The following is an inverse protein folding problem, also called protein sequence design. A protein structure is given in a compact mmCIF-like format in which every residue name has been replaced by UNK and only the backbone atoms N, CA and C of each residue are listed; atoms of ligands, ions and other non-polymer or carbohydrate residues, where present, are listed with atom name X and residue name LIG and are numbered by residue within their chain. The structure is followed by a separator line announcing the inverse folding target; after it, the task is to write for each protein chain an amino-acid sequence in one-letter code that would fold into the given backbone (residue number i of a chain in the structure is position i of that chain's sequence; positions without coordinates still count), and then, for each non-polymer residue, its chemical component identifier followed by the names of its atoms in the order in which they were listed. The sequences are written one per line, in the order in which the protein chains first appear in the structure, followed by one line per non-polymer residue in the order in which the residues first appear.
data_IF_745185256424
#
_entry.id   IF_745185256424
#
_cell.length_a   1.000
_cell.length_b   1.000
_cell.length_c   1.000
_cell.angle_alpha   90.00
_cell.angle_beta   90.00
_cell.angle_gamma   90.00
#
_symmetry.space_group_name_H-M   'P 1'
#
loop_
_entity.id
_entity.type
_entity.pdbx_description
1 polymer ?
#
# COMPACT_ATOMS: atom_id res chain seq x y z
N UNK A 1 5.94 -17.80 -15.16
CA UNK A 1 4.58 -17.73 -14.53
C UNK A 1 4.08 -18.63 -13.76
N UNK A 2 4.49 -19.71 -13.26
CA UNK A 2 3.98 -20.84 -12.75
C UNK A 2 4.55 -20.50 -10.94
N UNK A 3 5.96 -20.11 -11.36
CA UNK A 3 6.64 -20.21 -9.52
C UNK A 3 6.24 -18.46 -8.89
N UNK A 4 5.53 -17.29 -10.09
CA UNK A 4 4.81 -16.59 -9.16
C UNK A 4 3.51 -16.51 -8.63
N UNK A 5 2.81 -17.60 -9.51
CA UNK A 5 1.91 -18.06 -9.14
C UNK A 5 1.70 -19.13 -7.58
N UNK A 6 2.66 -19.53 -7.62
CA UNK A 6 3.11 -20.80 -6.23
C UNK A 6 3.68 -20.09 -5.23
N UNK A 7 4.41 -18.92 -5.20
CA UNK A 7 4.74 -17.77 -4.29
C UNK A 7 3.54 -17.43 -3.72
N UNK A 8 2.65 -16.51 -4.74
CA UNK A 8 1.93 -15.90 -4.02
C UNK A 8 0.54 -16.38 -3.04
N UNK A 9 0.31 -17.71 -4.06
CA UNK A 9 -0.45 -18.52 -3.40
C UNK A 9 -0.33 -18.61 -1.88
N UNK A 10 1.42 -19.68 -1.99
CA UNK A 10 2.01 -19.99 -0.41
C UNK A 10 1.59 -18.59 0.53
N UNK A 11 1.93 -17.44 0.22
CA UNK A 11 2.12 -16.50 1.27
C UNK A 11 0.51 -15.52 1.56
N UNK A 12 -0.32 -15.67 0.32
CA UNK A 12 -1.72 -15.58 0.42
C UNK A 12 -2.19 -16.34 1.46
N UNK A 13 -2.28 -17.75 1.50
CA UNK A 13 -2.68 -18.67 2.69
C UNK A 13 -1.77 -18.66 4.11
N UNK A 14 -0.67 -18.12 4.01
CA UNK A 14 0.34 -17.68 5.25
C UNK A 14 -0.60 -16.37 5.87
N UNK A 15 -0.87 -15.66 5.32
CA UNK A 15 -1.69 -14.37 5.52
C UNK A 15 -2.66 -14.53 6.21
N UNK A 16 -3.92 -15.18 5.54
CA UNK A 16 -4.85 -15.86 6.15
C UNK A 16 -5.13 -16.88 7.26
N UNK A 17 -4.09 -18.00 7.08
CA UNK A 17 -3.53 -18.96 8.70
C UNK A 17 -2.80 -18.26 9.75
N UNK A 18 -2.38 -17.07 9.88
CA UNK A 18 -2.05 -16.26 10.86
C UNK A 18 -3.21 -15.09 11.10
N UNK A 19 -3.46 -14.90 12.74
CA UNK A 19 -4.14 -13.55 12.86
C UNK A 19 -4.00 -12.23 12.53
N UNK A 20 -2.86 -12.15 11.67
CA UNK A 20 -2.49 -11.30 11.61
C UNK A 20 -3.33 -10.33 9.94
N UNK A 21 -3.97 -11.00 9.19
CA UNK A 21 -4.70 -10.67 8.16
C UNK A 21 -5.74 -10.39 8.39
N UNK A 22 -6.25 -11.44 9.86
CA UNK A 22 -7.97 -10.71 10.73
C UNK A 22 -7.62 -9.71 11.43
N UNK A 23 -6.89 -9.30 11.96
CA UNK A 23 -6.52 -8.18 12.79
C UNK A 23 -6.26 -7.17 11.94
N UNK A 24 -5.90 -6.73 10.87
CA UNK A 24 -5.48 -6.02 10.02
C UNK A 24 -6.94 -5.67 8.89
N UNK A 25 -7.84 -6.73 8.32
CA UNK A 25 -9.65 -6.72 8.20
C UNK A 25 -9.87 -5.98 8.88
N UNK A 26 -9.82 -6.47 10.11
CA UNK A 26 -11.11 -5.92 10.82
C UNK A 26 -10.79 -4.54 11.73
N UNK A 27 -9.97 -4.45 12.19
CA UNK A 27 -9.37 -2.77 12.58
C UNK A 27 -9.43 -1.80 11.17
N UNK A 28 -8.94 -2.46 10.32
CA UNK A 28 -8.86 -1.54 9.32
C UNK A 28 -10.65 -1.04 8.62
N UNK A 29 -11.56 -2.03 9.00
CA UNK A 29 -12.85 -1.86 8.59
C UNK A 29 -13.47 -1.09 9.87
N UNK A 30 -13.13 -1.15 11.01
CA UNK A 30 -13.60 -0.31 11.93
C UNK A 30 -13.32 0.61 11.55
N UNK A 31 -11.82 0.85 11.79
CA UNK A 31 -11.54 2.53 11.91
C UNK A 31 -12.28 3.58 10.22
N UNK A 32 -12.29 2.91 9.77
CA UNK A 32 -12.92 3.55 8.29
C UNK A 32 -14.14 3.51 8.78
N UNK A 33 -15.36 2.83 8.92
CA UNK A 33 -16.32 2.66 9.29
C UNK A 33 -16.89 3.78 10.30
N UNK A 34 -16.05 4.01 11.22
CA UNK A 34 -16.15 5.08 12.27
C UNK A 34 -16.37 6.23 11.58
N UNK A 35 -14.91 6.74 10.85
CA UNK A 35 -14.96 8.13 10.20
C UNK A 35 -16.13 8.20 9.01
N UNK A 36 -16.24 7.27 8.29
CA UNK A 36 -17.40 7.05 7.30
C UNK A 36 -18.71 7.39 8.22
N UNK A 37 -18.85 6.50 8.85
CA UNK A 37 -20.14 6.86 9.55
C UNK A 37 -20.58 7.98 10.53
N UNK A 38 -19.55 8.65 10.94
CA UNK A 38 -19.13 10.19 11.60
C UNK A 38 -19.92 11.42 10.91
N UNK A 39 -18.83 11.15 9.38
CA UNK A 39 -18.92 12.43 8.10
C UNK A 39 -20.39 12.00 7.97
N UNK A 40 -20.95 11.21 7.52
CA UNK A 40 -22.08 10.83 6.61
C UNK A 40 -23.11 10.93 7.91
N UNK A 41 -23.61 10.22 8.96
CA UNK A 41 -24.70 10.73 9.69
C UNK A 41 -24.53 12.05 10.74
N UNK A 42 -23.71 12.33 11.22
CA UNK A 42 -23.69 13.38 11.77
C UNK A 42 -23.34 14.60 11.44
N UNK A 43 -22.64 14.49 10.19
CA UNK A 43 -22.07 16.03 9.28
C UNK A 43 -23.25 16.23 7.97
N UNK A 44 -24.37 14.89 8.11
CA UNK A 44 -25.17 15.35 6.78
C UNK A 44 -24.39 15.10 5.66
N UNK A 45 -22.99 14.93 5.44
CA UNK A 45 -22.33 14.99 3.80
C UNK A 45 -22.25 13.74 3.29
N UNK A 46 -23.34 13.67 2.29
CA UNK A 46 -23.02 12.36 1.31
C UNK A 46 -21.60 12.24 0.12
N UNK A 47 -20.76 12.37 0.83
CA UNK A 47 -19.61 11.62 -0.17
C UNK A 47 -18.44 11.05 0.72
N UNK A 48 -17.61 10.28 0.07
CA UNK A 48 -16.51 9.69 0.04
C UNK A 48 -15.30 9.93 0.98
N UNK A 49 -15.44 11.37 0.97
CA UNK A 49 -14.09 12.48 1.01
C UNK A 49 -13.54 11.96 2.19
N UNK A 50 -14.57 11.62 3.41
CA UNK A 50 -13.76 11.52 4.56
C UNK A 50 -13.21 9.71 5.29
N UNK A 51 -13.43 9.01 4.18
CA UNK A 51 -13.26 7.91 3.68
C UNK A 51 -11.37 8.15 3.39
N UNK A 52 -11.68 8.55 2.39
CA UNK A 52 -10.85 8.48 1.38
C UNK A 52 -9.32 9.80 1.92
N UNK A 53 -9.49 10.47 2.90
CA UNK A 53 -8.53 11.52 3.63
C UNK A 53 -8.05 10.45 4.26
N UNK A 54 -8.81 9.52 5.42
CA UNK A 54 -8.35 8.76 6.52
C UNK A 54 -7.50 7.69 5.90
N UNK A 55 -7.73 6.80 5.16
CA UNK A 55 -7.43 5.44 4.49
C UNK A 55 -5.70 5.87 4.42
N UNK A 56 -5.27 6.60 3.80
CA UNK A 56 -3.87 6.75 3.82
C UNK A 56 -3.01 7.10 5.18
N UNK A 57 -3.49 7.73 6.19
CA UNK A 57 -3.32 8.15 6.88
C UNK A 57 -3.30 6.15 8.05
N UNK A 58 -4.34 5.78 8.22
CA UNK A 58 -4.19 4.42 8.25
C UNK A 58 -3.37 3.54 7.32
N UNK A 59 -3.09 3.96 6.55
CA UNK A 59 -1.81 2.82 5.61
C UNK A 59 -0.67 3.07 5.96
N UNK A 60 -0.26 4.04 6.84
CA UNK A 60 1.50 4.59 7.27
C UNK A 60 1.89 3.58 7.91
N UNK A 61 0.72 2.56 8.97
CA UNK A 61 0.87 1.89 10.04
C UNK A 61 0.68 0.50 9.56
N UNK A 62 -0.80 0.23 8.96
CA UNK A 62 -0.78 -1.24 8.38
C UNK A 62 -0.05 -1.51 7.60
N UNK A 63 0.10 -1.12 6.30
CA UNK A 63 0.69 -1.71 5.21
C UNK A 63 2.22 -2.16 5.62
N UNK A 64 3.17 -1.40 6.15
CA UNK A 64 4.28 -1.25 7.02
C UNK A 64 4.44 -2.63 7.70
N UNK A 65 3.10 -2.89 8.58
CA UNK A 65 3.01 -4.11 9.58
C UNK A 65 2.65 -5.65 8.52
N UNK A 66 1.78 -5.29 7.76
CA UNK A 66 1.71 -6.19 6.50
C UNK A 66 2.84 -6.69 5.91
N UNK A 67 3.65 -5.84 5.42
CA UNK A 67 4.76 -6.07 4.37
C UNK A 67 6.36 -6.68 5.16
N UNK A 68 6.42 -5.90 6.57
CA UNK A 68 7.73 -5.98 7.86
C UNK A 68 8.17 -7.59 7.16
N UNK A 69 7.29 -8.92 7.18
CA UNK A 69 7.38 -10.34 7.60
C UNK A 69 7.89 -10.54 5.68
N UNK A 70 7.70 -10.01 4.88
CA UNK A 70 7.21 -10.67 3.30
C UNK A 70 8.87 -11.25 2.80
N UNK A 71 10.04 -10.47 3.56
CA UNK A 71 10.90 -11.26 3.58
C UNK A 71 12.10 -11.44 4.40
N UNK A 72 12.23 -10.27 5.41
CA UNK A 72 12.67 -10.23 6.55
C UNK A 72 12.37 -11.69 7.61
N UNK A 73 11.15 -12.10 7.82
CA UNK A 73 11.01 -13.44 8.02
C UNK A 73 11.94 -14.70 7.25
N UNK A 74 11.92 -14.71 6.40
CA UNK A 74 13.12 -15.82 5.80
C UNK A 74 14.22 -15.70 5.60
N UNK A 75 14.91 -14.80 5.86
CA UNK A 75 16.16 -14.24 5.84
C UNK A 75 16.47 -14.43 7.62
N UNK A 76 15.52 -14.36 8.65
CA UNK A 76 15.42 -14.77 9.76
C UNK A 76 15.72 -15.98 10.02
N UNK A 77 15.02 -16.74 9.41
CA UNK A 77 14.83 -18.21 9.39
C UNK A 77 16.04 -18.79 8.72
N UNK A 78 16.50 -18.66 7.95
CA UNK A 78 17.46 -19.08 7.32
C UNK A 78 16.99 -19.78 6.03
N UNK A 79 15.29 -19.47 5.58
CA UNK A 79 15.07 -20.42 4.63
C UNK A 79 15.35 -19.71 3.15
N UNK A 80 15.60 -18.36 3.28
CA UNK A 80 16.48 -17.98 1.22
C UNK A 80 17.35 -18.80 1.05
N UNK A 81 18.13 -19.37 1.78
CA UNK A 81 19.08 -20.28 1.60
C UNK A 81 18.68 -21.63 0.66
N UNK A 82 17.63 -21.57 1.47
CA UNK A 82 16.67 -23.05 0.65
C UNK A 82 15.52 -22.39 -0.80
N UNK A 83 15.59 -21.54 -1.26
CA UNK A 83 14.89 -20.66 -1.71
C UNK A 83 15.90 -20.18 -3.23
N UNK A 84 17.26 -20.03 -2.76
CA UNK A 84 18.66 -19.92 -3.60
C UNK A 84 18.46 -21.10 -4.83
N UNK A 85 18.41 -22.42 -3.79
CA UNK A 85 19.26 -23.64 -4.58
C UNK A 85 18.02 -24.16 -5.29
N UNK A 86 15.99 -23.45 -5.01
CA UNK A 86 15.18 -24.03 -6.01
C UNK A 86 15.45 -23.12 -7.42
N UNK A 87 14.74 -23.08 -8.56
CA UNK A 87 15.18 -23.12 -9.75
C UNK A 87 14.10 -21.50 -10.05
N UNK A 88 14.06 -20.88 -9.26
CA UNK A 88 13.19 -20.04 -9.21
C UNK A 88 14.13 -18.49 -9.23
N UNK A 89 13.63 -17.60 -9.95
CA UNK A 89 14.55 -16.36 -10.12
C UNK A 89 13.99 -15.72 -9.23
N UNK A 90 14.63 -14.41 -8.96
CA UNK A 90 14.98 -13.68 -7.55
C UNK A 90 13.70 -12.72 -8.06
N UNK A 91 12.94 -12.24 -9.16
CA UNK A 91 12.07 -11.42 -9.53
C UNK A 91 10.95 -11.90 -9.30
N UNK A 92 10.94 -13.30 -9.66
CA UNK A 92 9.20 -13.55 -9.43
C UNK A 92 9.12 -14.48 -7.90
N UNK A 93 10.34 -14.48 -7.38
CA UNK A 93 10.21 -14.22 -5.88
C UNK A 93 9.55 -13.31 -5.17
N UNK A 94 10.25 -11.71 -5.23
CA UNK A 94 10.22 -10.71 -5.21
C UNK A 94 8.56 -10.00 -5.28
N UNK A 95 7.92 -10.25 -6.67
CA UNK A 95 6.90 -10.11 -7.82
C UNK A 95 5.71 -10.82 -6.94
N UNK A 96 5.93 -12.79 -6.28
CA UNK A 96 4.96 -12.86 -5.77
C UNK A 96 4.71 -12.98 -4.83
N UNK A 97 5.35 -12.39 -3.73
CA UNK A 97 5.18 -11.72 -2.48
C UNK A 97 4.76 -10.27 -2.24
N UNK A 98 5.21 -9.51 -3.49
CA UNK A 98 4.42 -8.43 -3.35
C UNK A 98 2.97 -8.28 -3.50
N UNK A 99 2.72 -9.22 -4.96
CA UNK A 99 1.03 -9.25 -4.78
C UNK A 99 0.43 -9.70 -4.13
N UNK A 100 0.87 -10.83 -3.25
CA UNK A 100 0.04 -11.07 -1.82
C UNK A 100 0.12 -10.01 -1.11
N UNK A 101 0.76 -8.91 -0.43
CA UNK A 101 0.74 -8.28 0.11
C UNK A 101 -0.84 -6.98 -0.55
N UNK A 102 0.04 -6.80 -1.67
CA UNK A 102 -1.35 -5.62 -2.60
C UNK A 102 -2.88 -6.42 -2.08
N UNK A 103 -3.03 -7.96 -2.51
CA UNK A 103 -4.02 -8.30 -2.47
C UNK A 103 -4.96 -8.25 -1.05
N UNK A 104 -4.07 -8.71 0.01
CA UNK A 104 -4.67 -8.36 1.39
C UNK A 104 -5.08 -7.24 1.33
N UNK A 105 -4.17 -5.94 1.11
CA UNK A 105 -4.71 -4.57 0.84
C UNK A 105 -5.95 -4.37 0.64
N UNK A 106 -5.87 -4.65 -0.83
CA UNK A 106 -7.21 -4.53 -1.73
C UNK A 106 -8.32 -5.78 -0.89
N UNK A 107 -8.15 -6.38 -0.50
CA UNK A 107 -9.76 -7.21 0.25
C UNK A 107 -9.85 -6.59 1.59
N UNK A 108 -8.82 -5.58 1.86
CA UNK A 108 -9.37 -4.54 3.07
C UNK A 108 -10.26 -3.61 2.11
N UNK A 109 -9.86 -3.10 1.43
CA UNK A 109 -10.66 -1.89 0.67
C UNK A 109 -11.91 -2.41 0.10
N UNK A 110 -11.83 -3.74 -0.43
CA UNK A 110 -13.21 -4.31 -0.78
C UNK A 110 -14.47 -4.79 -0.02
N UNK A 111 -13.58 -4.67 1.40
CA UNK A 111 -14.99 -4.62 2.87
C UNK A 111 -15.00 -3.06 3.12
N UNK A 112 -14.41 -2.36 2.64
CA UNK A 112 -14.67 -0.81 3.02
C UNK A 112 -15.90 -0.35 1.51
N UNK A 113 -15.88 -1.34 0.20
CA UNK A 113 -17.49 -0.98 -0.28
C UNK A 113 -18.72 -1.15 0.31
N UNK A 114 -18.79 -1.80 1.63
CA UNK A 114 -20.10 -1.68 2.25
C UNK A 114 -20.59 -0.09 2.28
N UNK A 115 -19.92 0.72 2.35
CA UNK A 115 -20.13 2.44 2.92
C UNK A 115 -20.15 2.95 1.01
N UNK A 116 -19.36 2.69 0.80
CA UNK A 116 -20.27 2.83 -0.73
C UNK A 116 -21.51 2.62 -1.03
N UNK A 117 -21.79 1.10 -1.39
CA UNK A 117 -22.83 0.64 -1.03
C UNK A 117 -24.37 1.56 -0.17
N UNK A 118 -23.94 2.11 0.64
CA UNK A 118 -25.04 2.45 1.59
C UNK A 118 -24.97 4.09 1.31
N UNK A 119 -23.59 4.81 0.82
CA UNK A 119 -23.90 5.91 0.62
C UNK A 119 -24.97 5.80 -0.67
N UNK A 120 -24.95 4.89 -1.93
CA UNK A 120 -25.59 4.57 -2.87
C UNK A 120 -27.61 4.71 -2.68
N UNK A 121 -27.36 3.80 -1.08
CA UNK A 121 -28.68 3.56 -0.93
C UNK A 121 -29.46 4.80 -0.08
N UNK A 122 -28.83 5.74 0.53
CA UNK A 122 -29.25 6.38 1.41
C UNK A 122 -28.68 8.17 1.02
N UNK A 123 -27.67 8.41 0.11
CA UNK A 123 -27.30 9.18 -0.34
C UNK A 123 -27.97 10.02 -0.88
N UNK A 124 -27.74 11.40 -0.93
CA UNK A 124 -28.15 12.38 -2.41
C UNK A 124 -27.08 12.85 -3.21
N UNK A 125 -27.10 13.30 -4.49
CA UNK A 125 -26.42 13.70 -4.94
C UNK A 125 -24.70 13.14 -4.95
N UNK A 126 -25.31 12.19 -5.23
CA UNK A 126 -23.43 11.32 -5.20
C UNK A 126 -22.81 11.40 -6.74
N UNK A 127 -21.22 11.59 -6.42
CA UNK A 127 -20.79 11.39 -7.84
C UNK A 127 -19.78 10.37 -7.57
N UNK A 128 -20.15 9.30 -8.53
CA UNK A 128 -20.02 8.21 -8.66
C UNK A 128 -18.17 7.64 -9.38
N UNK A 129 -18.03 8.64 -10.02
CA UNK A 129 -17.15 8.86 -11.14
C UNK A 129 -15.83 9.40 -9.82
N UNK A 130 -15.77 10.04 -8.73
CA UNK A 130 -14.83 10.70 -7.83
C UNK A 130 -14.87 9.30 -6.73
N UNK A 131 -15.74 8.77 -6.62
CA UNK A 131 -15.89 7.26 -5.64
C UNK A 131 -15.01 6.01 -6.41
N UNK A 132 -15.18 5.87 -7.73
CA UNK A 132 -14.64 4.37 -8.37
C UNK A 132 -13.47 5.14 -8.09
N UNK A 133 -12.69 5.91 -8.95
CA UNK A 133 -11.35 6.95 -9.22
C UNK A 133 -10.78 7.07 -7.77
N UNK A 134 -11.22 7.28 -6.43
CA UNK A 134 -10.46 7.15 -5.31
C UNK A 134 -10.72 5.73 -4.82
N UNK A 135 -11.25 5.08 -4.84
CA UNK A 135 -10.88 3.27 -4.73
C UNK A 135 -9.66 3.11 -5.79
N UNK A 136 -9.57 3.17 -6.78
CA UNK A 136 -8.47 2.77 -7.69
C UNK A 136 -7.54 3.69 -7.19
N UNK A 137 -7.45 5.11 -6.84
CA UNK A 137 -6.20 5.68 -6.61
C UNK A 137 -5.99 5.41 -5.26
N UNK A 138 -6.75 4.82 -4.08
CA UNK A 138 -5.99 4.05 -3.18
C UNK A 138 -5.29 2.80 -3.26
N UNK A 139 -6.34 1.99 -3.84
CA UNK A 139 -5.49 0.85 -4.30
C UNK A 139 -4.11 1.14 -4.69
N UNK A 140 -3.61 1.81 -5.51
CA UNK A 140 -2.37 2.50 -5.99
C UNK A 140 -1.35 2.40 -5.32
N UNK A 141 -1.96 3.85 -4.06
CA UNK A 141 -1.28 4.39 -2.99
C UNK A 141 -1.10 2.72 -2.03
N UNK A 142 -1.63 1.89 -1.96
CA UNK A 142 -1.28 1.04 -0.94
C UNK A 142 -0.39 -0.09 -1.81
N UNK A 143 -0.43 0.26 -3.39
CA UNK A 143 0.13 -0.82 -3.94
C UNK A 143 2.16 -0.24 -3.97
N UNK A 144 1.80 1.32 -4.14
CA UNK A 144 3.23 1.84 -3.78
C UNK A 144 3.90 1.44 -2.37
N UNK A 145 2.81 2.03 -1.09
CA UNK A 145 3.67 1.60 0.11
C UNK A 145 3.57 0.03 0.97
N UNK A 146 3.36 -0.74 0.01
CA UNK A 146 3.71 -2.02 -0.30
C UNK A 146 5.01 -2.26 -0.54
N UNK A 147 5.26 -1.90 -2.07
CA UNK A 147 6.40 -2.05 -2.25
C UNK A 147 7.58 -1.32 -1.58
N UNK A 148 7.50 -0.44 -0.93
CA UNK A 148 8.25 0.33 -0.16
C UNK A 148 8.30 -0.61 0.84
N UNK A 149 7.31 -1.30 1.66
CA UNK A 149 7.84 -2.34 2.75
C UNK A 149 8.14 -3.81 2.40
N UNK A 150 7.90 -3.79 1.07
CA UNK A 150 8.66 -5.15 0.22
C UNK A 150 9.91 -4.75 0.62
N UNK A 151 10.65 -3.28 0.08
CA UNK A 151 12.07 -3.20 0.22
C UNK A 151 12.23 -2.84 1.44
N UNK A 152 11.91 -2.38 2.81
CA UNK A 152 12.28 -2.29 3.97
C UNK A 152 12.52 -3.90 4.34
N UNK A 153 11.72 -4.70 3.97
CA UNK A 153 11.88 -5.79 4.64
C UNK A 153 12.89 -6.84 3.70
N UNK A 154 13.06 -6.35 2.59
CA UNK A 154 14.77 -6.91 2.05
C UNK A 154 15.86 -6.49 2.65
N UNK A 155 15.57 -5.53 3.15
CA UNK A 155 17.18 -4.25 4.12
C UNK A 155 18.04 -5.15 5.11
N UNK A 156 16.94 -5.83 6.11
CA UNK A 156 17.33 -6.26 7.64
C UNK A 156 16.71 -7.70 7.32
N UNK A 157 17.29 -8.92 8.89
CA UNK A 157 16.42 -9.49 8.97
C UNK A 157 15.87 -9.80 9.74
N UNK A 158 15.66 -8.54 11.22
CA UNK A 158 14.76 -8.33 11.79
C UNK A 158 12.92 -7.60 11.38
N UNK A 159 12.45 -7.87 11.42
CA UNK A 159 10.81 -7.70 11.15
C UNK A 159 10.80 -6.69 11.88
N UNK A 160 11.13 -6.29 13.08
CA UNK A 160 10.62 -4.92 13.77
C UNK A 160 11.34 -4.24 13.15
N UNK A 161 12.85 -4.24 12.72
CA UNK A 161 13.54 -3.12 12.22
C UNK A 161 12.74 -2.81 10.97
N UNK A 162 12.36 -4.06 10.01
CA UNK A 162 11.71 -4.04 8.88
C UNK A 162 10.81 -3.03 9.10
N UNK A 163 9.80 -2.92 9.90
CA UNK A 163 8.83 -2.13 10.22
C UNK A 163 9.00 -0.58 9.86
N UNK A 164 9.97 -0.67 11.19
CA UNK A 164 10.51 0.98 11.67
C UNK A 164 10.99 1.95 9.87
N UNK A 165 12.02 0.79 9.41
CA UNK A 165 12.28 1.45 8.00
C UNK A 165 11.07 1.89 6.95
N UNK A 166 9.76 0.66 6.52
CA UNK A 166 9.08 1.03 6.26
C UNK A 166 7.60 2.22 6.58
N UNK A 167 8.00 2.37 8.00
CA UNK A 167 7.21 2.97 8.49
C UNK A 167 7.66 4.59 7.83
N UNK A 168 9.20 4.17 8.44
CA UNK A 168 9.90 5.61 7.68
C UNK A 168 9.54 6.23 6.24
N UNK A 169 9.82 5.52 5.38
CA UNK A 169 9.83 5.40 4.07
C UNK A 169 8.86 6.15 3.81
N UNK A 170 7.46 5.45 4.46
CA UNK A 170 5.88 5.37 4.09
C UNK A 170 5.56 7.34 4.69
N UNK A 171 5.95 7.89 5.82
CA UNK A 171 5.46 8.39 6.04
C UNK A 171 6.88 10.37 5.50
N UNK A 172 7.74 9.50 5.20
CA UNK A 172 8.25 10.69 4.43
C UNK A 172 7.36 10.77 2.76
N UNK A 173 7.44 10.25 2.38
CA UNK A 173 5.99 10.19 0.70
C UNK A 173 5.02 10.75 1.21
N UNK A 174 4.38 10.30 2.49
CA UNK A 174 2.89 10.93 2.80
C UNK A 174 3.16 12.84 3.64
N UNK A 175 4.53 13.17 3.95
CA UNK A 175 4.94 14.09 4.73
C UNK A 175 5.21 15.42 3.39
N UNK A 176 5.37 14.94 2.45
CA UNK A 176 6.51 15.79 1.03
C UNK A 176 5.52 16.75 1.06
N UNK A 177 3.74 16.38 0.82
CA UNK A 177 2.60 17.11 0.07
C UNK A 177 2.46 18.56 1.51
N UNK A 178 2.44 17.79 2.66
CA UNK A 178 2.59 18.76 3.83
C UNK A 178 3.32 20.00 4.05
N UNK A 179 4.70 19.25 3.69
CA UNK A 179 6.09 20.40 3.73
C UNK A 179 6.14 21.44 2.46
N UNK A 180 5.26 21.23 2.09
CA UNK A 180 5.27 22.06 0.81
C UNK A 180 5.06 23.84 1.37
N UNK A 181 4.20 23.88 2.22
CA UNK A 181 3.98 25.23 3.18
C UNK A 181 5.63 26.25 3.68
N UNK A 182 6.51 25.31 3.74
CA UNK A 182 7.54 25.76 4.20
C UNK A 182 8.78 25.83 2.77
N UNK A 183 8.34 25.11 1.61
CA UNK A 183 9.24 25.03 0.18
C UNK A 183 9.50 26.59 -0.13
N UNK A 184 10.30 27.09 -0.53
CA UNK A 184 10.63 28.25 -1.69
C UNK A 184 9.79 27.74 -2.82
N UNK A 185 8.99 28.66 -3.59
CA UNK A 185 8.31 28.29 -5.01
C UNK A 185 8.92 27.94 -6.25
N UNK A 186 10.61 27.94 -6.32
CA UNK A 186 11.52 27.02 -6.94
C UNK A 186 11.80 26.05 -6.95
N UNK A 187 11.34 25.17 -6.00
CA UNK A 187 11.65 23.65 -5.56
C UNK A 187 10.10 22.99 -5.28
N UNK A 188 9.07 23.92 -5.31
CA UNK A 188 7.25 23.49 -4.62
C UNK A 188 7.36 22.42 -5.73
N UNK A 189 7.00 22.66 -7.31
CA UNK A 189 6.73 21.62 -8.14
C UNK A 189 7.28 20.30 -7.97
N UNK A 190 9.16 20.43 -7.47
CA UNK A 190 9.48 19.04 -7.69
C UNK A 190 9.21 18.54 -6.47
N UNK A 191 8.99 18.74 -5.27
CA UNK A 191 8.21 17.82 -4.08
C UNK A 191 6.97 17.98 -4.26
N UNK A 192 6.25 19.02 -4.85
CA UNK A 192 4.73 18.31 -5.28
C UNK A 192 4.63 17.37 -5.69
N UNK A 193 5.56 16.80 -7.00
CA UNK A 193 5.84 15.89 -8.02
C UNK A 193 6.03 14.45 -7.23
N UNK A 194 7.12 14.95 -6.55
CA UNK A 194 7.10 13.15 -5.92
C UNK A 194 6.34 12.88 -4.85
N UNK A 195 5.43 13.67 -4.16
CA UNK A 195 4.33 13.63 -3.47
C UNK A 195 3.51 12.18 -3.56
N UNK A 196 2.92 11.38 -3.54
CA UNK A 196 1.64 10.30 -3.15
C UNK A 196 0.91 10.70 -3.02
N UNK A 197 0.60 11.78 -2.10
CA UNK A 197 -0.73 12.39 -1.75
C UNK A 197 -1.25 13.49 -2.56
N UNK A 198 -0.69 14.34 -3.34
CA UNK A 198 -0.75 14.74 -4.45
C UNK A 198 -1.25 14.35 -5.52
N UNK A 199 -0.89 12.99 -6.22
CA UNK A 199 -0.94 12.33 -7.20
C UNK A 199 -2.58 11.58 -6.56
N UNK A 200 -2.28 11.14 -5.47
CA UNK A 200 -4.22 10.62 -4.77
C UNK A 200 -5.28 11.56 -4.90
N UNK A 201 -4.82 12.78 -4.76
CA UNK A 201 -5.89 13.60 -4.35
C UNK A 201 -6.66 13.87 -5.56
N UNK A 202 -5.70 13.85 -7.04
CA UNK A 202 -5.84 14.04 -8.20
C UNK A 202 -7.22 13.25 -8.47
N UNK A 203 -6.97 11.28 -8.03
CA UNK A 203 -7.88 10.50 -8.53
C UNK A 203 -9.29 10.55 -7.50
N UNK A 204 -8.77 11.24 -6.12
CA UNK A 204 -9.99 11.09 -5.35
C UNK A 204 -11.29 12.01 -6.06
N UNK A 205 -10.76 13.15 -6.56
CA UNK A 205 -11.72 13.89 -7.86
C UNK A 205 -12.05 13.32 -8.38
N UNK A 206 -11.85 12.28 -8.93
CA UNK A 206 -12.22 11.69 -10.46
C UNK A 206 -11.67 12.03 -11.30
N UNK A 207 -10.71 12.85 -11.45
CA UNK A 207 -9.25 13.53 -12.58
C UNK A 207 -8.57 12.01 -12.58
N UNK A 208 -8.91 11.44 -14.13
CA UNK A 208 -7.68 10.30 -14.23
C UNK A 208 -6.88 10.73 -15.10
N UNK A 209 -5.45 11.33 -14.60
CA UNK A 209 -4.71 11.97 -15.72
C UNK A 209 -3.08 10.77 -15.46
N UNK A 210 -2.95 10.25 -16.88
CA UNK A 210 -2.23 9.18 -17.25
C UNK A 210 -0.67 9.85 -16.11
N UNK A 211 -0.46 11.45 -16.33
CA UNK A 211 0.61 10.95 -15.46
C UNK A 211 0.87 10.81 -13.74
N UNK A 212 -0.06 10.51 -13.64
CA UNK A 212 -0.54 10.11 -12.03
C UNK A 212 -0.04 8.58 -11.97
N UNK A 213 -0.71 8.22 -12.93
CA UNK A 213 -0.80 6.59 -12.84
C UNK A 213 1.10 6.08 -13.71
N UNK A 214 1.52 6.77 -14.26
CA UNK A 214 2.44 6.57 -14.47
C UNK A 214 3.58 6.94 -13.17
N UNK A 215 3.53 7.44 -12.73
CA UNK A 215 4.03 8.40 -11.07
C UNK A 215 4.19 7.00 -10.56
N UNK A 216 2.77 6.35 -10.25
CA UNK A 216 2.48 5.31 -9.34
C UNK A 216 3.43 4.14 -9.74
N UNK A 217 3.24 3.73 -10.87
CA UNK A 217 4.10 2.73 -11.89
C UNK A 217 5.19 2.48 -11.24
N UNK A 218 5.86 3.81 -11.58
CA UNK A 218 7.20 3.82 -11.64
C UNK A 218 7.76 4.14 -10.20
N UNK A 219 7.03 4.76 -9.32
CA UNK A 219 7.73 4.13 -8.00
C UNK A 219 7.49 2.83 -7.74
N UNK A 220 6.78 1.88 -7.94
CA UNK A 220 6.57 0.70 -7.63
C UNK A 220 7.57 0.24 -8.04
N UNK A 221 8.04 -0.01 -9.00
CA UNK A 221 9.03 -0.31 -10.36
C UNK A 221 10.11 -0.05 -9.46
N UNK A 222 10.31 0.99 -8.99
CA UNK A 222 11.83 1.48 -8.39
C UNK A 222 12.26 0.79 -7.37
N UNK A 223 11.07 0.73 -6.36
CA UNK A 223 11.18 0.09 -5.29
C UNK A 223 11.70 -1.51 -5.41
N UNK A 224 10.50 -2.06 -6.48
CA UNK A 224 10.86 -3.47 -6.61
C UNK A 224 11.91 -3.92 -7.33
N UNK A 225 12.75 -2.85 -8.25
CA UNK A 225 13.61 -2.82 -8.97
C UNK A 225 15.31 -3.19 -7.55
N UNK A 226 15.08 -2.47 -6.77
CA UNK A 226 15.91 -2.27 -5.67
C UNK A 226 16.00 -3.31 -4.94
N UNK A 227 15.07 -3.99 -4.58
CA UNK A 227 14.45 -5.20 -3.46
C UNK A 227 15.44 -5.82 -4.29
N UNK A 228 15.11 -6.37 -5.61
CA UNK A 228 15.36 -7.64 -6.80
C UNK A 228 16.86 -7.20 -6.32
N UNK A 229 17.52 -6.34 -7.02
CA UNK A 229 19.09 -6.01 -6.46
C UNK A 229 19.46 -6.26 -5.29
N UNK A 230 19.23 -6.18 -4.34
CA UNK A 230 19.40 -5.94 -3.00
C UNK A 230 19.24 -7.58 -2.65
N UNK A 231 18.56 -8.37 -3.21
CA UNK A 231 18.56 -9.51 -2.72
C UNK A 231 19.70 -10.57 -3.68
N UNK A 232 19.76 -9.97 -5.03
CA UNK A 232 20.89 -10.76 -5.89
C UNK A 232 22.13 -10.32 -5.65
N UNK A 233 22.74 -9.34 -4.77
CA UNK A 233 23.72 -8.80 -4.40
C UNK A 233 24.30 -9.11 -3.22
N UNK A 234 23.63 -9.97 -2.89
CA UNK A 234 23.43 -10.82 -1.01
C UNK A 234 23.71 -12.03 -1.25
N UNK A 235 23.40 -13.07 -3.09
CA UNK A 235 23.42 -13.91 -2.59
C UNK A 235 24.80 -14.80 -3.48
N UNK A 236 25.40 -13.57 -3.42
CA UNK A 236 26.91 -13.85 -3.87
C UNK A 236 27.48 -13.74 -2.54
N UNK A 237 27.75 -13.37 -1.54
CA UNK A 237 28.40 -13.05 -0.39
C UNK A 237 27.96 -14.23 0.98
#
# INVERSE_FOLDING_TARGET
MHNIKAIYSKELRSFFNSPMAYIFLVVFAVVNGYFFTNTFFLINQSNMRALFNITPLVYLFFIPAVSMSLIARERNLGTIEIINTLPIKIYEFVIGKYLASVTLIVSGLAITLVHFFTLMKVGTNIDYGAAICGYVGLALVGAVYASAGTFASSVTDNQVVSFIIAVFIVIVFWLLDKMLIFVPSGLAGLIQFMSVDYHFTNLSRGVIDTRNLIYFGSVIGFFLFITHRLIEVRKWK
#
